data_IF_470631796893
#
_entry.id   IF_470631796893
#
_cell.length_a   1.000
_cell.length_b   1.000
_cell.length_c   1.000
_cell.angle_alpha   90.00
_cell.angle_beta   90.00
_cell.angle_gamma   90.00
#
_symmetry.space_group_name_H-M   'P 1'
#
loop_
_entity.id
_entity.type
_entity.pdbx_description
1 polymer ?
#
# COMPACT_ATOMS: atom_id res chain seq x y z
N UNK A 1 10.96 13.09 -7.90
CA UNK A 1 11.64 12.64 -6.50
C UNK A 1 13.08 12.13 -6.48
N UNK A 2 14.03 12.75 -6.28
CA UNK A 2 15.32 12.23 -6.22
C UNK A 2 15.39 10.43 -5.31
N UNK A 3 16.29 10.14 -5.76
CA UNK A 3 16.11 8.44 -5.35
C UNK A 3 16.76 8.42 -3.55
N UNK A 4 17.49 9.07 -2.98
CA UNK A 4 17.41 8.86 -1.38
C UNK A 4 16.57 9.76 -0.83
N UNK A 5 15.62 10.78 -1.33
CA UNK A 5 15.05 11.41 -0.57
C UNK A 5 13.49 10.39 -0.51
N UNK A 6 13.39 9.74 -1.62
CA UNK A 6 12.16 8.12 -1.75
C UNK A 6 12.67 7.47 -0.66
N UNK A 7 13.80 7.18 -0.73
CA UNK A 7 14.13 6.02 0.28
C UNK A 7 14.24 6.92 2.00
N UNK A 8 14.60 8.00 2.72
CA UNK A 8 14.45 8.32 3.40
C UNK A 8 12.85 8.49 4.01
N UNK A 9 11.75 8.78 2.99
CA UNK A 9 10.43 8.96 3.12
C UNK A 9 9.90 7.63 3.75
N UNK A 10 10.48 6.43 3.17
CA UNK A 10 9.77 5.45 3.22
C UNK A 10 10.30 4.72 4.31
N UNK A 11 11.27 4.94 4.95
CA UNK A 11 11.68 4.83 6.17
C UNK A 11 11.13 4.94 7.47
N UNK A 12 10.45 6.91 6.97
CA UNK A 12 10.09 7.29 7.88
C UNK A 12 8.43 6.82 8.03
N UNK A 13 8.16 6.31 7.06
CA UNK A 13 7.05 5.58 6.85
C UNK A 13 6.61 4.48 7.26
N UNK A 14 7.55 3.55 7.41
CA UNK A 14 7.89 2.37 7.82
C UNK A 14 7.83 2.56 9.23
N UNK A 15 8.27 3.30 9.96
CA UNK A 15 8.55 3.66 11.41
C UNK A 15 7.14 4.01 12.29
N UNK A 16 7.05 5.28 11.27
CA UNK A 16 5.35 5.35 11.77
C UNK A 16 4.20 4.76 11.75
N UNK A 17 4.64 3.39 10.73
CA UNK A 17 3.79 2.36 10.78
C UNK A 17 3.82 1.40 11.49
N UNK A 18 4.56 1.54 12.59
CA UNK A 18 5.37 0.25 13.01
C UNK A 18 5.65 -1.20 12.44
N UNK A 19 6.37 -0.66 11.26
CA UNK A 19 6.86 -1.71 10.10
C UNK A 19 5.68 -2.81 9.19
N UNK A 20 3.95 -2.01 9.96
CA UNK A 20 3.26 -3.13 8.91
C UNK A 20 2.89 -2.01 7.77
N UNK A 21 2.48 -3.25 6.79
CA UNK A 21 1.65 -2.25 5.61
C UNK A 21 0.50 -2.03 5.77
N UNK A 22 0.11 -0.79 5.14
CA UNK A 22 -1.19 0.15 5.07
C UNK A 22 -2.38 -0.72 5.40
N UNK A 23 -2.32 -1.74 4.13
CA UNK A 23 -2.95 -2.79 2.99
C UNK A 23 -3.61 -4.13 3.86
N UNK A 24 -2.68 -4.49 4.33
CA UNK A 24 -2.75 -6.24 4.74
C UNK A 24 -2.15 -6.31 6.08
N UNK A 25 -1.36 -5.09 7.29
CA UNK A 25 -1.30 -5.19 7.72
C UNK A 25 0.05 -6.29 8.50
N UNK A 26 0.21 -6.68 7.29
CA UNK A 26 1.65 -7.89 7.74
C UNK A 26 2.97 -7.05 7.66
N UNK A 27 3.92 -7.37 8.51
CA UNK A 27 5.34 -6.48 8.65
C UNK A 27 5.62 -6.63 7.30
N UNK A 28 6.28 -5.42 6.88
CA UNK A 28 7.28 -5.64 5.70
C UNK A 28 8.75 -5.33 6.46
N UNK A 29 9.41 -5.54 4.75
CA UNK A 29 11.07 -5.60 5.42
C UNK A 29 11.90 -4.44 4.59
N UNK A 30 12.76 -4.06 5.41
CA UNK A 30 13.41 -2.79 4.46
C UNK A 30 15.17 -3.52 4.40
N UNK A 31 14.97 -3.48 3.14
CA UNK A 31 16.50 -4.68 2.44
C UNK A 31 17.15 -4.24 1.04
N UNK A 32 17.99 -4.59 0.56
CA UNK A 32 18.25 -4.41 -0.29
C UNK A 32 17.65 -5.19 -1.86
N UNK A 33 17.31 -6.47 -1.46
CA UNK A 33 16.33 -6.90 -2.01
C UNK A 33 14.83 -6.09 -2.02
N UNK A 34 14.28 -5.33 -3.00
CA UNK A 34 13.24 -4.44 -3.12
C UNK A 34 12.39 -5.61 -3.77
N UNK A 35 12.51 -6.78 -4.48
CA UNK A 35 12.08 -7.86 -5.21
C UNK A 35 10.72 -8.86 -3.79
N UNK A 36 11.04 -8.77 -3.30
CA UNK A 36 10.33 -9.62 -1.87
C UNK A 36 8.70 -8.74 -1.76
N UNK A 37 7.70 -9.78 -1.57
CA UNK A 37 6.37 -9.34 -1.43
C UNK A 37 5.96 -8.69 -0.01
N UNK A 38 7.21 -8.75 0.76
CA UNK A 38 6.64 -7.87 1.98
C UNK A 38 8.06 -6.59 2.00
N UNK A 39 8.55 -6.91 0.68
CA UNK A 39 9.11 -5.37 0.83
C UNK A 39 8.40 -4.02 1.00
N UNK A 40 8.76 -3.47 1.33
CA UNK A 40 8.46 -1.94 2.20
C UNK A 40 8.30 -1.06 0.62
N UNK A 41 7.47 -0.64 -0.12
CA UNK A 41 7.34 0.48 -0.84
C UNK A 41 6.67 1.70 -1.10
N UNK A 42 7.01 2.96 -1.70
CA UNK A 42 5.69 3.89 -1.48
C UNK A 42 5.06 3.86 -2.09
N UNK A 43 3.82 4.02 -1.41
CA UNK A 43 2.14 3.92 -2.31
C UNK A 43 1.86 5.70 -1.61
N UNK A 44 0.74 5.79 -2.99
CA UNK A 44 0.03 6.59 -3.27
C UNK A 44 -1.53 6.72 -2.97
N UNK A 45 -2.23 6.87 -1.94
CA UNK A 45 -2.92 6.54 -1.37
C UNK A 45 -4.71 6.93 -2.09
N UNK A 46 -4.24 7.92 -2.86
CA UNK A 46 -5.18 9.41 -3.61
C UNK A 46 -4.50 8.74 -4.91
N UNK A 47 -5.11 7.98 -6.24
CA UNK A 47 -4.12 8.16 -7.25
C UNK A 47 -4.17 9.44 -7.84
N UNK A 48 -3.71 10.28 -8.87
CA UNK A 48 -4.06 11.22 -9.61
C UNK A 48 -2.91 12.14 -9.61
N UNK A 49 -2.40 12.70 -10.58
CA UNK A 49 -1.08 13.91 -10.94
C UNK A 49 -1.27 15.10 -10.50
N UNK A 50 -3.25 15.23 -10.57
CA UNK A 50 -3.72 16.48 -10.14
C UNK A 50 -4.14 17.22 -8.75
N UNK A 51 -4.17 15.64 -7.86
CA UNK A 51 -4.53 15.83 -6.49
C UNK A 51 -3.72 15.77 -5.70
N UNK A 52 -2.34 16.66 -5.33
CA UNK A 52 -1.45 16.25 -4.20
C UNK A 52 -0.74 15.16 -4.21
N UNK A 53 -0.32 14.71 -5.23
CA UNK A 53 0.27 13.65 -5.68
C UNK A 53 2.21 13.61 -4.86
N UNK A 54 2.72 14.96 -4.26
CA UNK A 54 3.84 15.33 -3.74
C UNK A 54 3.42 15.32 -2.00
N UNK A 55 1.98 15.28 -1.66
CA UNK A 55 2.12 15.85 -0.41
C UNK A 55 1.73 14.52 0.63
N UNK A 56 2.97 14.63 1.74
CA UNK A 56 2.78 13.62 2.69
C UNK A 56 2.05 12.67 2.80
N UNK A 57 1.00 13.36 3.36
CA UNK A 57 -0.38 13.06 4.13
C UNK A 57 -1.11 12.08 2.85
N UNK A 58 -0.99 12.27 1.55
CA UNK A 58 -1.36 11.25 0.52
C UNK A 58 -0.36 9.88 0.57
N UNK A 59 0.89 9.79 1.73
CA UNK A 59 1.44 8.88 1.22
C UNK A 59 1.78 7.78 1.99
N UNK A 60 1.85 6.69 2.54
CA UNK A 60 1.93 5.35 3.28
C UNK A 60 3.09 3.98 2.24
N UNK A 61 3.27 3.49 3.76
CA UNK A 61 4.04 2.58 3.24
C UNK A 61 3.20 1.18 2.42
N UNK A 62 3.59 0.52 2.01
CA UNK A 62 3.10 -0.36 1.31
C UNK A 62 4.14 -1.99 1.35
N UNK A 63 3.58 -3.01 1.47
CA UNK A 63 4.24 -4.22 0.90
C UNK A 63 4.00 -4.40 -0.44
N UNK A 64 5.06 -4.61 -1.17
CA UNK A 64 5.67 -4.76 -2.63
C UNK A 64 4.06 -5.66 -3.53
N UNK A 65 3.43 -6.62 -2.66
CA UNK A 65 2.89 -7.40 -3.26
C UNK A 65 1.66 -6.49 -2.95
N UNK A 66 0.96 -6.06 -1.82
CA UNK A 66 -0.43 -4.95 -2.19
C UNK A 66 -0.09 -3.85 -3.01
N UNK A 67 1.00 -3.13 -3.26
CA UNK A 67 1.10 -2.51 -3.62
C UNK A 67 1.23 -2.47 -5.39
N UNK A 68 1.54 -3.60 -5.48
CA UNK A 68 1.26 -3.92 -6.86
C UNK A 68 0.33 -4.65 -7.88
N UNK A 69 -0.48 -5.25 -6.33
CA UNK A 69 -1.87 -5.83 -6.29
C UNK A 69 -3.06 -4.73 -6.64
N UNK A 70 -2.93 -3.43 -5.74
CA UNK A 70 -3.73 -2.74 -6.13
C UNK A 70 -4.15 -1.66 -7.45
N UNK A 71 -2.99 -1.48 -8.17
CA UNK A 71 -2.99 -0.55 -9.29
C UNK A 71 -3.26 0.93 -8.91
N UNK A 72 -3.91 1.25 -9.95
CA UNK A 72 -4.38 2.54 -10.20
C UNK A 72 -5.82 2.70 -10.54
N UNK A 73 -6.35 1.08 -10.34
CA UNK A 73 -8.24 1.44 -10.84
C UNK A 73 -9.25 1.53 -9.56
N UNK A 74 -8.47 1.01 -8.23
CA UNK A 74 -9.11 0.81 -7.25
C UNK A 74 -8.73 1.55 -5.58
N UNK A 75 -9.47 2.45 -5.34
CA UNK A 75 -9.35 3.57 -4.28
C UNK A 75 -8.91 2.53 -3.09
N UNK A 76 -8.48 3.22 -2.20
CA UNK A 76 -7.35 2.86 -1.37
C UNK A 76 -8.23 2.50 -0.04
N UNK A 77 -8.98 2.56 -0.07
CA UNK A 77 -10.02 2.39 1.30
C UNK A 77 -10.79 1.23 0.65
N UNK A 78 -11.73 1.40 -0.09
CA UNK A 78 -11.74 0.00 -0.86
C UNK A 78 -10.52 -1.09 -1.18
N UNK A 79 -9.83 -0.91 -1.18
CA UNK A 79 -8.47 -2.10 -1.24
C UNK A 79 -8.34 -2.75 -0.16
N UNK A 80 -7.87 -1.32 1.00
CA UNK A 80 -7.43 -2.14 2.47
C UNK A 80 -9.04 -2.70 2.90
N UNK A 81 -10.18 -2.39 2.82
CA UNK A 81 -11.27 -2.99 3.26
C UNK A 81 -11.18 -4.55 2.89
N UNK A 82 -11.17 -4.73 1.43
CA UNK A 82 -11.21 -6.08 0.38
C UNK A 82 -9.51 -7.02 1.05
N UNK A 83 -8.60 -6.37 1.37
CA UNK A 83 -7.52 -6.86 1.92
C UNK A 83 -7.58 -7.32 3.18
N UNK A 84 -8.36 -6.39 3.86
CA UNK A 84 -8.41 -7.06 5.28
C UNK A 84 -9.83 -8.31 5.65
N UNK A 85 -10.44 -8.48 4.75
CA UNK A 85 -11.51 -9.55 4.61
C UNK A 85 -12.74 -9.27 4.88
N UNK A 86 -13.14 -7.62 5.18
CA UNK A 86 -13.87 -6.90 5.74
C UNK A 86 -15.14 -6.91 4.85
N UNK A 87 -14.99 -7.61 3.61
CA UNK A 87 -15.94 -7.54 2.80
C UNK A 87 -16.33 -9.01 2.57
N UNK A 88 -17.33 -9.65 3.38
CA UNK A 88 -17.52 -10.76 3.20
C UNK A 88 -18.50 -10.99 1.76
N UNK A 89 -19.47 -10.31 2.01
CA UNK A 89 -20.40 -10.17 0.46
C UNK A 89 -19.71 -9.98 -0.73
N UNK A 90 -18.66 -9.38 -1.13
CA UNK A 90 -17.65 -9.24 -2.06
C UNK A 90 -16.80 -10.54 -2.55
N UNK A 91 -16.64 -11.60 -1.16
CA UNK A 91 -15.31 -12.30 -1.27
C UNK A 91 -16.23 -13.53 -1.94
N UNK A 92 -17.45 -14.15 -1.07
CA UNK A 92 -18.24 -15.50 -1.42
C UNK A 92 -18.48 -15.37 -3.15
N UNK A 93 -18.65 -16.07 -3.78
CA UNK A 93 -19.08 -16.49 -5.07
C UNK A 93 -20.57 -16.43 -4.97
N UNK A 94 -21.42 -15.34 -5.44
CA UNK A 94 -22.61 -15.35 -5.27
C UNK A 94 -23.21 -16.73 -5.80
N UNK A 95 -23.83 -17.70 -5.29
CA UNK A 95 -24.57 -18.87 -5.54
C UNK A 95 -25.64 -18.53 -6.89
N UNK A 96 -24.98 -18.30 -7.93
CA UNK A 96 -25.98 -18.69 -9.18
C UNK A 96 -27.31 -19.47 -8.50
N UNK A 97 -28.15 -19.19 -8.18
CA UNK A 97 -28.94 -20.28 -8.26
C UNK A 97 -30.31 -20.52 -9.64
#
# INVERSE_FOLDING_TARGET
>A
MKTAAKRALILELFEKQGGKCCYCNRLMVIGKDRNRPDAATLEHLIAGRRKGWTRRDNMAAACRECNGMRGSAMDWLMFKTYRLGEFWELITPSKRS
#
